data_IF_707728939226
#
_entry.id   IF_707728939226
#
_cell.length_a   1.000
_cell.length_b   1.000
_cell.length_c   1.000
_cell.angle_alpha   90.00
_cell.angle_beta   90.00
_cell.angle_gamma   90.00
#
_symmetry.space_group_name_H-M   'P 1'
#
loop_
_entity.id
_entity.type
_entity.pdbx_description
1 polymer ?
#
# COMPACT_ATOMS: atom_id res chain seq x y z
N UNK A 1 -11.22 13.01 -49.45
CA UNK A 1 -10.51 11.98 -48.37
C UNK A 1 -10.70 13.25 -46.77
N UNK A 2 -10.57 11.87 -45.66
CA UNK A 2 -11.06 12.68 -44.35
C UNK A 2 -9.96 13.49 -43.67
N UNK A 3 -10.80 15.15 -43.11
CA UNK A 3 -9.74 15.43 -42.10
C UNK A 3 -10.49 15.15 -41.04
N UNK A 4 -9.13 13.83 -39.72
CA UNK A 4 -9.46 13.19 -38.71
C UNK A 4 -9.26 14.61 -37.85
N UNK A 5 -10.19 15.53 -37.71
CA UNK A 5 -10.50 16.33 -36.14
C UNK A 5 -10.45 15.76 -34.98
N UNK A 6 -9.69 15.86 -34.22
CA UNK A 6 -9.63 15.27 -32.32
C UNK A 6 -8.21 15.67 -32.25
N UNK A 7 -8.11 16.69 -30.81
CA UNK A 7 -8.11 15.74 -29.71
C UNK A 7 -8.80 16.80 -28.51
N UNK A 8 -9.89 16.54 -27.60
CA UNK A 8 -10.29 16.45 -26.37
C UNK A 8 -9.50 16.79 -25.53
N UNK A 9 -9.05 18.33 -25.12
CA UNK A 9 -8.43 18.36 -23.75
C UNK A 9 -8.56 17.28 -22.83
N UNK A 10 -8.45 16.38 -21.97
CA UNK A 10 -7.80 15.94 -21.14
C UNK A 10 -7.47 17.06 -19.75
N UNK A 11 -8.56 17.13 -18.95
CA UNK A 11 -8.11 17.80 -17.46
C UNK A 11 -7.42 16.62 -16.65
N UNK A 12 -6.42 16.62 -16.23
CA UNK A 12 -6.00 15.96 -15.24
C UNK A 12 -6.30 16.28 -13.69
N UNK A 13 -6.98 16.09 -13.58
CA UNK A 13 -7.65 16.82 -12.25
C UNK A 13 -6.93 15.79 -11.27
N UNK A 14 -5.84 16.49 -10.74
CA UNK A 14 -5.05 15.92 -9.79
C UNK A 14 -5.49 16.17 -8.14
N UNK A 15 -5.53 14.94 -7.67
CA UNK A 15 -6.39 15.24 -6.44
C UNK A 15 -5.07 15.74 -4.96
N UNK A 16 -5.07 16.12 -4.75
CA UNK A 16 -4.19 16.79 -3.64
C UNK A 16 -4.90 15.82 -2.36
N UNK A 17 -3.93 14.67 -2.57
CA UNK A 17 -4.30 14.28 -0.85
C UNK A 17 -4.15 15.35 0.37
N UNK A 18 -4.90 15.87 0.78
CA UNK A 18 -4.58 16.44 2.01
C UNK A 18 -4.05 15.36 3.00
N UNK A 19 -2.96 14.79 3.23
CA UNK A 19 -2.82 13.95 4.66
C UNK A 19 -3.48 15.02 5.95
N UNK A 20 -4.34 14.25 5.95
CA UNK A 20 -4.99 14.44 7.24
C UNK A 20 -4.10 13.45 8.40
N UNK A 21 -3.25 14.09 9.00
CA UNK A 21 -2.90 13.65 10.12
C UNK A 21 -4.05 13.57 11.21
N UNK A 22 -4.88 12.51 11.01
CA UNK A 22 -5.97 12.03 12.06
C UNK A 22 -5.04 12.06 13.55
N UNK A 23 -4.61 12.81 14.15
CA UNK A 23 -3.60 12.98 14.94
C UNK A 23 -4.40 11.41 15.97
N UNK A 24 -3.75 10.76 16.05
CA UNK A 24 -4.25 9.34 16.91
C UNK A 24 -3.83 9.84 18.48
N UNK A 25 -5.09 9.19 19.16
CA UNK A 25 -5.25 9.34 20.43
C UNK A 25 -3.80 8.55 21.07
N UNK A 26 -3.30 9.34 22.18
CA UNK A 26 -1.68 8.49 22.82
C UNK A 26 -2.64 7.53 23.26
N UNK A 27 -3.50 7.29 23.89
CA UNK A 27 -4.33 6.19 24.43
C UNK A 27 -4.54 5.02 23.70
N UNK A 28 -4.43 4.75 22.77
CA UNK A 28 -4.60 3.55 21.51
C UNK A 28 -4.34 2.13 21.94
N UNK A 29 -3.48 2.21 22.38
CA UNK A 29 -2.94 0.55 22.70
C UNK A 29 -3.57 0.17 24.17
N UNK A 30 -4.24 1.07 24.94
CA UNK A 30 -5.51 0.86 25.71
C UNK A 30 -6.50 0.77 25.47
N UNK A 31 -7.25 1.60 24.30
CA UNK A 31 -8.71 1.29 24.09
C UNK A 31 -9.00 0.69 23.08
N UNK A 32 -8.05 0.35 21.97
CA UNK A 32 -8.41 -0.23 20.73
C UNK A 32 -8.29 -1.65 20.90
N UNK A 33 -9.49 -1.93 20.65
CA UNK A 33 -10.08 -3.43 20.92
C UNK A 33 -9.95 -4.29 19.50
N UNK A 34 -9.25 -5.36 19.74
CA UNK A 34 -9.12 -6.25 18.48
C UNK A 34 -10.50 -6.92 17.92
N UNK A 35 -10.40 -7.56 16.52
CA UNK A 35 -11.70 -7.46 16.15
C UNK A 35 -11.77 -9.36 16.21
N UNK A 36 -13.19 -9.33 17.23
CA UNK A 36 -13.07 -10.97 17.94
C UNK A 36 -12.82 -11.89 16.96
N UNK A 37 -13.21 -12.99 16.88
CA UNK A 37 -13.25 -14.58 16.05
C UNK A 37 -15.07 -14.24 15.45
N UNK A 38 -14.57 -14.42 14.21
CA UNK A 38 -16.55 -14.22 13.67
C UNK A 38 -17.19 -12.72 13.34
N UNK A 39 -15.91 -11.42 13.67
CA UNK A 39 -16.21 -10.74 13.34
C UNK A 39 -16.01 -10.00 11.77
N UNK A 40 -16.75 -9.10 11.84
CA UNK A 40 -16.50 -8.50 10.26
C UNK A 40 -15.27 -7.26 10.20
N UNK A 41 -14.44 -7.52 9.47
CA UNK A 41 -13.02 -6.75 9.31
C UNK A 41 -13.62 -5.84 8.53
N UNK A 42 -12.35 -4.20 8.92
CA UNK A 42 -12.95 -2.79 8.42
C UNK A 42 -12.63 -2.99 6.84
N UNK A 43 -12.05 -3.85 6.02
CA UNK A 43 -12.05 -3.88 4.57
C UNK A 43 -13.02 -4.87 3.98
N UNK A 44 -13.64 -5.04 5.30
CA UNK A 44 -15.22 -6.22 4.80
C UNK A 44 -14.67 -7.33 3.56
N UNK A 45 -15.11 -7.83 2.68
CA UNK A 45 -14.82 -8.97 1.61
C UNK A 45 -13.88 -8.54 1.27
N UNK A 46 -12.81 -7.66 0.89
CA UNK A 46 -11.58 -7.65 0.65
C UNK A 46 -10.66 -7.59 1.57
N UNK A 47 -10.64 -7.92 2.54
CA UNK A 47 -9.97 -7.93 3.89
C UNK A 47 -8.69 -9.14 3.34
N UNK A 48 -7.55 -9.55 3.08
CA UNK A 48 -6.40 -10.35 2.84
C UNK A 48 -5.77 -11.14 4.23
N UNK A 49 -6.87 -10.40 5.81
CA UNK A 49 -6.77 -10.75 6.89
C UNK A 49 -5.59 -10.85 7.46
N UNK A 50 -4.38 -9.95 7.07
CA UNK A 50 -3.06 -9.96 6.89
C UNK A 50 -2.52 -9.46 8.93
N UNK A 51 -3.97 -9.66 9.93
CA UNK A 51 -3.52 -10.11 11.04
C UNK A 51 -3.13 -8.53 11.78
N UNK A 52 -3.51 -7.43 11.32
CA UNK A 52 -3.15 -6.04 11.63
C UNK A 52 -4.82 -6.04 13.07
N UNK A 53 -5.78 -6.17 12.50
CA UNK A 53 -7.24 -5.53 13.36
C UNK A 53 -7.29 -6.91 14.28
N UNK A 54 -6.53 -8.14 14.17
CA UNK A 54 -6.52 -9.18 15.16
C UNK A 54 -5.62 -8.50 16.58
N UNK A 55 -5.24 -7.56 16.59
CA UNK A 55 -4.32 -6.61 17.66
C UNK A 55 -5.11 -5.18 17.84
N UNK A 56 -4.18 -4.34 18.84
CA UNK A 56 -4.45 -2.84 19.21
C UNK A 56 -4.23 -1.97 17.98
N UNK A 57 -3.35 -2.85 17.24
CA UNK A 57 -2.94 -1.70 16.25
C UNK A 57 -4.04 -1.72 15.19
N UNK A 58 -5.09 -2.25 15.13
CA UNK A 58 -6.55 -1.95 14.77
C UNK A 58 -7.11 -0.41 14.41
N UNK A 59 -6.23 0.07 15.58
CA UNK A 59 -6.61 2.30 15.82
C UNK A 59 -5.92 2.55 14.43
N UNK A 60 -4.92 1.94 13.94
CA UNK A 60 -3.85 2.42 12.88
C UNK A 60 -4.80 1.53 11.42
N UNK A 61 -5.97 1.18 11.54
CA UNK A 61 -6.03 0.11 9.97
C UNK A 61 -6.44 1.60 8.79
N UNK A 62 -6.95 2.94 9.06
CA UNK A 62 -7.23 3.80 8.15
C UNK A 62 -5.87 4.13 7.86
N UNK A 63 -4.83 4.10 8.01
CA UNK A 63 -3.60 4.76 7.60
C UNK A 63 -2.59 3.54 7.58
N UNK A 64 -2.83 2.15 7.44
CA UNK A 64 -1.84 0.79 7.27
C UNK A 64 -2.18 0.08 6.70
N UNK A 65 -4.12 -0.35 6.57
CA UNK A 65 -4.61 -0.84 5.57
C UNK A 65 -3.95 -0.94 3.91
N UNK A 66 -3.54 -2.03 3.19
CA UNK A 66 -3.23 -2.07 2.06
C UNK A 66 -4.88 -2.09 0.90
N UNK A 67 -6.11 -2.29 1.62
CA UNK A 67 -7.53 -2.32 1.16
C UNK A 67 -7.96 -1.07 1.37
N UNK A 68 -7.80 0.28 2.27
CA UNK A 68 -8.41 1.21 2.58
C UNK A 68 -7.89 2.17 2.35
N UNK A 69 -8.62 3.61 2.16
CA UNK A 69 -7.55 5.17 1.61
C UNK A 69 -7.11 4.67 0.52
N UNK A 70 -5.94 5.22 0.37
CA UNK A 70 -4.41 5.00 -0.60
C UNK A 70 -4.47 3.30 -0.83
N UNK A 71 -4.56 2.39 0.13
CA UNK A 71 -4.46 1.31 -0.22
C UNK A 71 -3.06 1.03 -0.33
N UNK A 72 -2.91 0.12 -1.63
CA UNK A 72 -1.44 -0.44 -1.97
C UNK A 72 -0.97 0.90 -2.55
N UNK A 73 -1.41 1.79 -3.31
CA UNK A 73 -0.56 3.11 -3.93
C UNK A 73 0.35 3.71 -2.59
N UNK A 74 0.08 3.32 -1.50
CA UNK A 74 0.99 3.72 -0.71
C UNK A 74 2.58 3.68 -0.61
N UNK A 75 2.82 2.35 -1.02
CA UNK A 75 3.71 1.59 -1.30
C UNK A 75 5.39 2.79 -1.93
N UNK A 76 4.56 3.44 -3.40
CA UNK A 76 5.53 4.30 -3.75
C UNK A 76 5.59 5.22 -2.63
N UNK A 77 5.09 5.67 -1.60
CA UNK A 77 5.82 6.97 -0.69
C UNK A 77 6.43 5.99 0.36
N UNK A 78 6.13 4.61 0.73
CA UNK A 78 7.16 3.79 1.53
C UNK A 78 8.38 3.36 0.89
N UNK A 79 8.45 3.24 0.01
CA UNK A 79 9.70 2.91 -0.53
C UNK A 79 11.01 4.19 -0.71
N UNK A 80 11.35 4.85 -0.48
CA UNK A 80 11.96 6.05 -0.23
C UNK A 80 12.42 5.73 1.38
N UNK A 81 11.54 5.59 2.61
CA UNK A 81 11.96 5.31 3.41
C UNK A 81 12.43 4.10 3.91
N UNK A 82 11.79 2.86 3.60
CA UNK A 82 12.50 1.61 3.48
C UNK A 82 13.73 0.82 3.01
N UNK A 83 13.89 1.88 1.67
CA UNK A 83 14.85 1.29 0.69
C UNK A 83 15.92 2.45 0.34
N UNK A 84 16.02 3.91 0.97
CA UNK A 84 16.33 4.77 0.72
C UNK A 84 16.51 5.72 -0.68
N UNK A 85 15.71 4.87 -1.20
CA UNK A 85 14.84 5.59 -2.91
C UNK A 85 13.68 4.80 -3.07
N UNK A 86 13.27 5.54 -4.22
CA UNK A 86 11.77 5.23 -4.80
C UNK A 86 12.24 4.63 -6.16
N UNK A 87 11.60 3.86 -6.70
CA UNK A 87 11.56 3.34 -8.41
C UNK A 87 12.14 4.43 -9.13
N UNK A 88 13.15 3.84 -10.15
CA UNK A 88 13.38 5.01 -11.40
C UNK A 88 12.24 4.95 -12.47
N UNK A 89 11.80 5.82 -12.96
CA UNK A 89 11.01 6.12 -13.88
C UNK A 89 11.08 5.98 -15.19
N UNK A 90 12.82 5.50 -15.40
CA UNK A 90 13.04 5.16 -16.73
C UNK A 90 13.90 4.06 -17.12
N UNK A 91 13.70 2.84 -15.75
CA UNK A 91 13.75 1.86 -15.78
C UNK A 91 12.58 0.82 -15.37
N UNK A 92 12.42 -0.19 -17.51
CA UNK A 92 11.34 -0.53 -16.76
C UNK A 92 11.57 -2.06 -16.13
N UNK A 93 12.85 -2.36 -15.66
CA UNK A 93 12.92 -3.43 -14.35
C UNK A 93 12.27 -2.97 -13.06
N UNK A 94 12.52 -2.21 -12.55
CA UNK A 94 11.90 -1.71 -11.28
C UNK A 94 10.38 -1.05 -11.50
N UNK A 95 9.64 -0.52 -12.68
CA UNK A 95 8.74 -0.80 -12.80
C UNK A 95 8.25 -2.52 -13.01
N UNK A 96 8.85 -3.38 -13.09
CA UNK A 96 7.86 -4.76 -12.72
C UNK A 96 8.25 -5.41 -11.69
N UNK A 97 9.63 -5.39 -11.41
CA UNK A 97 10.22 -6.04 -10.41
C UNK A 97 10.41 -5.15 -8.83
N UNK A 98 10.10 -3.64 -8.83
CA UNK A 98 10.11 -2.86 -7.58
C UNK A 98 11.75 -2.45 -7.68
N UNK A 99 11.93 -1.63 -6.42
CA UNK A 99 13.12 -1.38 -5.88
C UNK A 99 14.17 -2.79 -5.51
N UNK A 100 15.55 -3.14 -6.09
CA UNK A 100 16.23 -3.96 -5.54
C UNK A 100 17.58 -3.45 -5.68
N UNK A 101 18.71 -4.48 -5.63
CA UNK A 101 19.71 -4.39 -5.48
C UNK A 101 20.61 -5.12 -6.79
N UNK A 102 20.08 -6.43 -6.26
CA UNK A 102 20.93 -7.43 -6.69
C UNK A 102 19.85 -8.54 -7.11
N UNK A 103 19.41 -9.24 -8.59
CA UNK A 103 18.68 -10.22 -8.82
C UNK A 103 19.49 -11.59 -9.02
N UNK A 104 19.27 -12.75 -8.35
CA UNK A 104 19.50 -13.95 -8.82
C UNK A 104 18.62 -15.11 -8.20
N UNK A 105 19.00 -16.47 -9.05
CA UNK A 105 18.54 -17.44 -8.44
C UNK A 105 19.33 -18.52 -7.46
N UNK A 106 18.52 -19.55 -6.82
CA UNK A 106 19.43 -19.76 -5.57
C UNK A 106 18.37 -21.00 -5.23
N UNK A 107 19.54 -22.11 -4.95
CA UNK A 107 18.68 -23.39 -4.17
C UNK A 107 18.81 -23.83 -2.89
N UNK A 108 18.96 -24.16 -1.83
CA UNK A 108 19.46 -24.82 -0.97
C UNK A 108 19.45 -26.62 -1.42
N UNK A 109 20.68 -26.67 -1.03
CA UNK A 109 21.60 -27.60 -1.53
C UNK A 109 20.54 -29.21 -0.84
N UNK A 110 20.34 -29.09 0.50
CA UNK A 110 19.91 -30.17 1.37
C UNK A 110 17.98 -29.58 1.58
N UNK A 111 17.40 -29.16 0.92
CA UNK A 111 15.99 -28.75 1.33
C UNK A 111 15.42 -28.75 2.83
N UNK A 112 14.67 -28.04 3.05
CA UNK A 112 13.75 -27.87 4.05
C UNK A 112 12.61 -29.21 4.52
N UNK A 113 12.92 -29.93 4.86
CA UNK A 113 11.68 -31.02 5.56
C UNK A 113 10.18 -30.08 5.36
#
# INVERSE_FOLDING_TARGET
MSALSLPIPLTIRSSSSKDTDSSLRKDWRKKSKPIPPGGIYPAKDTCSRCGLCDTYYIAHVKNACAFLGDGMSRIERLEPVVHGRGRKTDNLDETYLGVYEELLYARKVLPVE
#
